data_IF_158344508891
#
_entry.id   IF_158344508891
#
_cell.length_a   1.000
_cell.length_b   1.000
_cell.length_c   1.000
_cell.angle_alpha   90.00
_cell.angle_beta   90.00
_cell.angle_gamma   90.00
#
_symmetry.space_group_name_H-M   'P 1'
#
loop_
_entity.id
_entity.type
_entity.pdbx_description
1 polymer ?
#
# COMPACT_ATOMS: atom_id res chain seq x y z
N UNK A 1 -11.91 29.55 2.30
CA UNK A 1 -10.26 28.97 1.63
C UNK A 1 -10.47 29.03 0.34
N UNK A 2 -9.81 29.84 -0.10
CA UNK A 2 -9.32 29.79 -1.57
C UNK A 2 -8.72 28.80 -1.99
N UNK A 3 -8.68 27.65 -3.24
CA UNK A 3 -7.67 26.69 -3.85
C UNK A 3 -7.02 27.65 -4.15
N UNK A 4 -5.58 27.63 -4.04
CA UNK A 4 -4.23 28.24 -4.42
C UNK A 4 -3.61 27.06 -5.52
N UNK A 5 -3.21 27.52 -6.63
CA UNK A 5 -2.17 26.86 -7.55
C UNK A 5 -1.20 26.84 -7.41
N UNK A 6 -0.47 25.54 -7.34
CA UNK A 6 0.97 25.17 -6.83
C UNK A 6 1.92 25.13 -8.56
N UNK A 7 3.16 25.20 -7.72
CA UNK A 7 4.32 25.06 -9.26
C UNK A 7 3.76 23.79 -9.90
N UNK A 8 4.24 23.39 -11.38
CA UNK A 8 4.18 22.39 -12.18
C UNK A 8 5.51 21.72 -11.84
N UNK A 9 5.33 20.84 -11.55
CA UNK A 9 6.62 19.32 -11.47
C UNK A 9 6.27 18.79 -12.73
N UNK A 10 8.15 18.58 -13.27
CA UNK A 10 8.04 17.92 -14.72
C UNK A 10 8.37 16.88 -14.10
N UNK A 11 8.25 15.74 -14.34
CA UNK A 11 9.08 14.26 -14.55
C UNK A 11 9.65 14.02 -15.65
N UNK A 12 10.61 13.45 -15.25
CA UNK A 12 12.20 12.78 -16.57
C UNK A 12 11.68 11.79 -16.63
N UNK A 13 10.57 11.25 -17.09
CA UNK A 13 9.95 9.83 -18.28
C UNK A 13 8.79 9.88 -17.83
N UNK A 14 8.22 8.73 -18.50
CA UNK A 14 6.20 9.11 -18.26
C UNK A 14 5.99 8.37 -16.99
N UNK A 15 4.42 8.79 -17.11
CA UNK A 15 3.61 7.49 -16.12
C UNK A 15 2.97 6.50 -16.45
N UNK A 16 2.76 5.89 -15.72
CA UNK A 16 1.93 4.24 -15.76
C UNK A 16 0.75 4.50 -15.93
N UNK A 17 -0.28 3.89 -16.83
CA UNK A 17 -1.61 3.81 -16.21
C UNK A 17 -2.04 3.11 -15.90
N UNK A 18 -1.53 3.08 -14.61
CA UNK A 18 -1.90 1.87 -13.27
C UNK A 18 -2.95 2.72 -12.35
N UNK A 19 -3.41 1.97 -11.26
CA UNK A 19 -4.17 2.53 -10.70
C UNK A 19 -3.01 3.06 -9.38
N UNK A 20 -3.49 4.40 -8.38
CA UNK A 20 -2.76 4.16 -7.18
C UNK A 20 -1.67 4.51 -7.65
N UNK A 21 -0.54 5.10 -8.61
CA UNK A 21 0.08 5.45 -9.52
C UNK A 21 0.89 6.17 -8.95
N UNK A 22 0.75 6.94 -8.15
CA UNK A 22 0.73 8.12 -7.13
C UNK A 22 1.02 8.05 -5.69
N UNK A 23 1.95 8.24 -5.20
CA UNK A 23 1.99 8.33 -3.56
C UNK A 23 2.62 9.65 -3.29
N UNK A 24 2.14 10.54 -1.99
CA UNK A 24 2.89 11.69 -1.47
C UNK A 24 2.75 11.41 0.25
N UNK A 25 4.28 11.89 0.02
CA UNK A 25 4.60 12.32 1.16
C UNK A 25 4.43 13.00 2.32
N UNK A 26 3.38 13.01 2.95
CA UNK A 26 2.63 14.18 3.63
C UNK A 26 3.01 13.47 5.25
N UNK A 27 3.97 14.26 5.48
CA UNK A 27 4.16 14.12 7.17
C UNK A 27 2.94 14.59 7.80
N UNK A 28 2.62 12.92 8.97
CA UNK A 28 0.93 13.89 10.18
C UNK A 28 1.56 14.92 10.46
N UNK A 29 2.78 15.20 11.29
CA UNK A 29 3.08 16.37 11.85
C UNK A 29 3.87 17.80 10.94
N UNK A 30 3.88 17.57 9.57
CA UNK A 30 4.34 18.90 9.21
C UNK A 30 3.40 19.00 7.43
N UNK A 31 3.22 19.55 7.54
CA UNK A 31 1.90 20.11 6.51
C UNK A 31 2.39 20.58 5.53
N UNK A 32 3.90 20.70 4.62
CA UNK A 32 4.85 20.88 4.16
C UNK A 32 4.41 19.15 3.36
N UNK A 33 4.35 18.99 1.98
CA UNK A 33 4.32 18.52 1.04
C UNK A 33 6.22 17.91 0.92
N UNK A 34 6.52 16.82 1.32
CA UNK A 34 7.95 16.10 1.58
C UNK A 34 8.58 16.03 0.32
N UNK A 35 7.38 15.30 -0.64
CA UNK A 35 8.22 14.83 -1.88
C UNK A 35 6.87 13.75 -2.56
N UNK A 36 6.78 13.04 -3.74
CA UNK A 36 5.72 12.57 -4.20
C UNK A 36 6.84 11.73 -4.96
N UNK A 37 6.00 10.25 -5.55
CA UNK A 37 6.24 9.19 -5.87
C UNK A 37 5.19 8.77 -7.05
N UNK A 38 6.10 8.78 -8.61
CA UNK A 38 5.25 7.94 -9.63
C UNK A 38 5.57 6.85 -9.66
N UNK A 39 5.10 5.82 -10.74
CA UNK A 39 4.87 4.79 -11.31
C UNK A 39 5.28 5.23 -12.95
N UNK A 40 6.86 4.63 -13.16
CA UNK A 40 7.24 4.87 -14.31
C UNK A 40 7.72 3.37 -14.70
N UNK A 41 6.76 2.11 -15.61
CA UNK A 41 6.97 0.82 -16.20
C UNK A 41 7.36 0.06 -14.63
N UNK A 42 8.62 -0.32 -14.42
CA UNK A 42 9.38 -1.11 -13.33
C UNK A 42 9.90 -0.51 -12.72
N UNK A 43 10.28 1.51 -13.10
CA UNK A 43 10.65 1.98 -11.90
C UNK A 43 9.53 3.22 -11.40
N UNK A 44 10.00 3.05 -9.91
CA UNK A 44 9.57 4.53 -8.82
C UNK A 44 10.63 5.17 -9.32
N UNK A 45 9.75 6.55 -9.25
CA UNK A 45 10.42 7.94 -9.59
C UNK A 45 10.37 8.83 -8.42
N UNK A 46 10.98 8.70 -7.10
CA UNK A 46 11.04 9.90 -6.43
C UNK A 46 11.29 10.87 -6.81
N UNK A 47 10.54 12.36 -6.14
CA UNK A 47 10.86 13.50 -6.39
C UNK A 47 10.57 14.15 -4.75
N UNK A 48 11.92 14.70 -4.54
CA UNK A 48 11.41 15.72 -3.24
C UNK A 48 10.62 17.13 -3.74
N UNK A 49 10.66 17.74 -2.60
CA UNK A 49 10.00 19.17 -2.68
C UNK A 49 10.83 20.41 -1.20
N UNK A 50 12.10 19.87 -1.64
CA UNK A 50 12.69 20.83 -0.80
C UNK A 50 12.73 22.25 -1.71
N UNK A 51 13.21 23.11 -1.15
CA UNK A 51 12.86 24.63 -1.51
C UNK A 51 13.95 24.83 -3.13
N UNK A 52 13.88 24.48 -4.17
CA UNK A 52 14.13 25.07 -5.77
C UNK A 52 13.85 26.23 -5.49
N UNK A 53 14.73 27.26 -4.71
CA UNK A 53 14.98 28.85 -5.35
C UNK A 53 15.39 28.47 -6.77
N UNK A 54 14.07 29.10 -7.74
CA UNK A 54 14.61 29.68 -8.98
C UNK A 54 15.44 28.86 -10.02
N UNK A 55 15.01 27.11 -10.06
CA UNK A 55 15.14 26.56 -11.64
C UNK A 55 14.36 25.32 -11.17
N UNK A 56 13.52 25.41 -12.45
CA UNK A 56 13.00 23.71 -12.76
C UNK A 56 13.43 22.49 -13.22
N UNK A 57 14.85 22.67 -12.59
CA UNK A 57 15.63 21.70 -13.17
C UNK A 57 16.61 20.77 -11.81
N UNK A 58 16.59 21.17 -10.78
CA UNK A 58 17.32 20.06 -10.28
C UNK A 58 16.15 19.71 -8.62
N UNK A 59 15.33 19.16 -9.12
CA UNK A 59 14.84 17.85 -7.71
C UNK A 59 15.34 16.98 -7.60
N UNK A 60 15.96 16.75 -6.41
CA UNK A 60 16.30 15.53 -6.22
C UNK A 60 15.52 14.19 -6.79
N UNK A 61 15.98 13.63 -7.42
CA UNK A 61 15.24 12.48 -8.32
C UNK A 61 15.67 11.03 -7.67
N UNK A 62 14.90 10.28 -6.77
CA UNK A 62 15.64 8.66 -7.04
C UNK A 62 15.00 7.82 -8.16
N UNK A 63 15.31 7.26 -8.35
CA UNK A 63 14.69 6.04 -9.29
C UNK A 63 15.63 4.62 -9.12
N UNK A 64 13.99 4.18 -7.98
CA UNK A 64 14.07 3.12 -7.39
C UNK A 64 13.78 1.98 -8.78
N UNK A 65 14.78 1.17 -9.31
CA UNK A 65 14.43 -0.07 -10.21
C UNK A 65 14.05 -1.33 -9.57
N UNK A 66 12.76 -1.50 -9.81
CA UNK A 66 12.22 -3.08 -9.09
C UNK A 66 12.28 -3.86 -9.98
N UNK A 67 13.54 -3.97 -11.30
CA UNK A 67 12.89 -4.88 -12.10
C UNK A 67 12.21 -5.72 -12.72
N UNK A 68 10.68 -5.66 -12.22
CA UNK A 68 9.50 -6.39 -12.30
C UNK A 68 8.24 -5.27 -12.50
N UNK A 69 7.12 -5.29 -12.94
CA UNK A 69 6.13 -4.73 -13.25
C UNK A 69 5.62 -4.16 -11.74
N UNK A 70 5.20 -2.87 -11.95
CA UNK A 70 5.32 -2.31 -10.35
C UNK A 70 3.81 -1.90 -10.51
N UNK A 71 2.83 -2.25 -9.31
CA UNK A 71 1.14 -2.57 -9.36
C UNK A 71 1.10 -1.40 -8.96
N UNK A 72 1.30 -0.47 -7.98
CA UNK A 72 1.20 0.24 -6.92
C UNK A 72 1.44 0.96 -5.98
N UNK A 73 2.07 1.71 -5.19
CA UNK A 73 3.19 2.68 -4.63
C UNK A 73 2.07 3.45 -3.15
N UNK A 74 2.71 3.41 -2.16
CA UNK A 74 2.15 3.86 -1.09
C UNK A 74 3.49 4.22 -0.04
N UNK A 75 3.72 5.53 0.48
CA UNK A 75 3.83 5.97 1.90
C UNK A 75 3.40 5.89 3.14
N UNK A 76 4.16 5.51 3.82
CA UNK A 76 3.40 4.83 5.10
C UNK A 76 4.85 5.14 6.53
N UNK A 77 4.28 4.87 8.00
CA UNK A 77 5.35 4.84 8.40
C UNK A 77 4.95 3.10 9.10
N UNK A 78 6.09 2.54 9.34
CA UNK A 78 6.05 1.36 10.14
C UNK A 78 7.13 1.15 11.33
N UNK A 79 6.47 1.04 12.22
CA UNK A 79 7.18 1.64 13.79
C UNK A 79 7.78 2.90 14.10
N UNK A 80 8.92 3.32 14.03
CA UNK A 80 9.31 4.36 13.94
C UNK A 80 10.34 4.83 11.97
N UNK A 81 9.64 3.56 11.49
CA UNK A 81 10.58 3.85 9.55
C UNK A 81 9.62 4.30 8.66
N UNK A 82 9.85 5.93 8.64
CA UNK A 82 9.03 6.06 6.96
C UNK A 82 9.21 5.52 5.89
N UNK A 83 8.59 4.39 5.29
CA UNK A 83 8.49 3.91 4.33
C UNK A 83 7.79 4.54 3.23
N UNK A 84 8.85 4.00 2.26
CA UNK A 84 8.26 3.72 1.06
C UNK A 84 7.51 1.97 0.32
N UNK A 85 6.23 2.07 0.22
CA UNK A 85 6.52 0.55 -0.03
C UNK A 85 5.94 0.80 -1.49
N UNK A 86 6.56 -0.36 -1.91
CA UNK A 86 6.00 -0.52 -3.79
C UNK A 86 5.51 -2.02 -3.49
N UNK A 87 4.56 -2.34 -4.61
CA UNK A 87 4.30 -4.21 -4.97
C UNK A 87 4.26 -3.94 -6.33
N UNK A 88 4.65 -4.93 -6.81
CA UNK A 88 4.96 -5.59 -7.93
C UNK A 88 4.67 -6.92 -8.50
N UNK A 89 4.60 -7.18 -9.55
CA UNK A 89 4.44 -8.90 -10.07
C UNK A 89 5.36 -9.96 -9.07
N UNK A 90 6.39 -9.43 -8.91
CA UNK A 90 7.03 -10.49 -7.87
C UNK A 90 6.74 -10.13 -6.08
N UNK A 91 5.56 -9.31 -5.91
CA UNK A 91 5.47 -8.64 -4.41
C UNK A 91 5.59 -7.81 -4.19
N UNK A 92 6.16 -7.86 -2.67
CA UNK A 92 6.14 -6.40 -1.70
C UNK A 92 7.48 -6.34 -1.59
N UNK A 93 8.04 -4.62 -2.15
CA UNK A 93 9.09 -4.11 -1.50
C UNK A 93 9.16 -3.34 -0.75
N UNK A 94 10.02 -2.72 0.64
CA UNK A 94 9.71 -1.55 1.42
C UNK A 94 11.07 -0.75 1.93
N UNK A 95 11.36 0.05 1.09
CA UNK A 95 12.45 1.49 1.27
C UNK A 95 11.96 2.37 2.29
N UNK A 96 13.40 1.99 3.45
CA UNK A 96 13.70 3.28 4.17
C UNK A 96 13.77 4.36 3.43
N UNK A 97 13.48 5.55 3.46
CA UNK A 97 12.83 6.77 2.74
C UNK A 97 14.22 7.66 4.03
N UNK A 98 14.60 7.12 4.83
CA UNK A 98 15.94 8.50 5.55
C UNK A 98 17.21 7.64 5.69
N UNK A 99 16.93 6.48 4.88
CA UNK A 99 18.28 5.71 4.43
C UNK A 99 18.44 5.81 2.88
N UNK A 100 17.84 7.05 2.41
CA UNK A 100 18.40 6.98 0.97
C UNK A 100 17.62 6.14 -0.11
N UNK A 101 16.59 5.78 0.33
CA UNK A 101 15.53 4.74 -0.29
C UNK A 101 16.51 3.38 0.04
N UNK A 102 16.96 2.58 0.75
CA UNK A 102 17.87 1.80 0.87
C UNK A 102 16.68 0.68 0.94
N UNK A 103 16.74 -0.38 0.29
CA UNK A 103 16.09 -1.80 0.72
C UNK A 103 15.96 -2.34 1.60
N UNK A 104 15.02 -2.13 2.42
CA UNK A 104 14.70 -3.03 3.88
C UNK A 104 14.22 -4.29 3.80
N UNK A 105 13.32 -4.40 2.96
CA UNK A 105 12.44 -6.01 3.53
C UNK A 105 11.84 -6.30 2.04
N UNK A 106 11.77 -7.23 1.74
CA UNK A 106 11.12 -7.56 0.50
C UNK A 106 9.87 -9.34 0.83
N UNK A 107 9.20 -9.16 -0.09
CA UNK A 107 8.11 -10.85 0.80
C UNK A 107 7.64 -11.05 -0.65
N UNK A 108 7.31 -12.15 -1.53
CA UNK A 108 7.24 -12.56 -2.14
C UNK A 108 5.84 -12.32 -3.12
N UNK A 109 4.99 -12.45 -1.70
CA UNK A 109 3.41 -12.58 -1.57
C UNK A 109 2.84 -13.82 -2.38
N UNK A 110 3.58 -14.54 -2.67
CA UNK A 110 2.58 -15.83 -3.63
C UNK A 110 2.06 -16.73 -2.94
N UNK A 111 0.51 -17.54 -3.80
CA UNK A 111 0.34 -18.81 -3.01
C UNK A 111 0.22 -19.56 -4.17
N UNK A 112 0.26 -20.59 -4.26
CA UNK A 112 0.26 -21.90 -4.70
C UNK A 112 -0.34 -21.60 -5.92
N UNK A 113 0.03 -22.39 -7.47
CA UNK A 113 -0.81 -23.10 -8.41
C UNK A 113 -1.79 -21.53 -9.04
N UNK A 114 -1.20 -20.31 -8.92
CA UNK A 114 -1.50 -19.05 -9.98
C UNK A 114 -0.68 -18.81 -11.31
N UNK A 115 -1.76 -18.85 -12.05
CA UNK A 115 -1.11 -18.39 -13.37
C UNK A 115 -0.53 -17.38 -13.43
N UNK A 116 -1.28 -16.54 -13.09
CA UNK A 116 -0.44 -14.56 -12.93
C UNK A 116 -0.57 -14.69 -11.07
N UNK A 117 0.74 -13.51 -10.72
CA UNK A 117 1.23 -13.42 -9.64
C UNK A 117 1.84 -11.93 -9.64
N UNK A 118 0.80 -11.31 -8.70
CA UNK A 118 1.37 -9.90 -8.65
C UNK A 118 0.87 -9.57 -6.75
N UNK A 119 1.10 -8.70 -6.13
CA UNK A 119 1.14 -8.05 -4.92
C UNK A 119 0.33 -6.61 -5.47
N UNK A 120 -1.07 -6.32 -4.47
CA UNK A 120 -2.05 -5.15 -5.13
C UNK A 120 -2.99 -4.78 -3.88
N UNK A 121 -3.31 -3.23 -4.07
CA UNK A 121 -4.04 -3.24 -2.79
C UNK A 121 -3.06 -2.83 -1.58
N UNK A 122 -2.84 -2.01 -0.91
CA UNK A 122 -2.24 -1.45 0.07
C UNK A 122 -2.84 -0.76 0.94
N UNK A 123 -2.95 -1.05 2.24
CA UNK A 123 -3.84 -0.30 3.54
C UNK A 123 -2.61 -0.40 5.03
N UNK A 124 -2.26 0.45 5.67
CA UNK A 124 -1.81 0.75 7.03
C UNK A 124 -2.78 1.48 8.35
N UNK A 125 -2.11 0.69 9.19
CA UNK A 125 -3.00 0.74 10.53
C UNK A 125 -1.97 1.81 11.46
N UNK A 126 -2.51 3.26 11.58
CA UNK A 126 -1.53 3.91 12.44
C UNK A 126 -0.29 3.85 12.89
N UNK A 127 0.58 3.12 11.61
CA UNK A 127 1.97 3.22 11.74
C UNK A 127 2.16 1.88 12.57
N UNK A 128 1.94 0.73 12.95
CA UNK A 128 1.83 -0.76 13.39
C UNK A 128 2.17 -1.93 12.36
N UNK A 129 1.07 -1.71 11.65
CA UNK A 129 0.77 -2.85 10.64
C UNK A 129 0.70 -2.67 8.84
N UNK A 130 1.07 -3.11 8.27
CA UNK A 130 1.03 -3.17 6.93
C UNK A 130 0.46 -4.44 6.09
N UNK A 131 -0.53 -3.75 5.33
CA UNK A 131 -1.27 -5.19 4.63
C UNK A 131 -1.36 -4.92 2.89
N UNK A 132 -0.84 -5.86 2.40
CA UNK A 132 -0.73 -6.23 1.27
C UNK A 132 -1.62 -7.31 0.47
N UNK A 133 -2.41 -6.95 -0.44
CA UNK A 133 -3.45 -7.99 -1.02
C UNK A 133 -2.36 -8.48 -2.46
N UNK A 134 -3.19 -9.69 -3.05
CA UNK A 134 -2.32 -10.22 -4.04
C UNK A 134 -3.46 -10.88 -5.41
N UNK A 135 -3.05 -11.15 -6.34
CA UNK A 135 -3.93 -11.88 -7.56
C UNK A 135 -4.53 -13.08 -7.08
N UNK A 136 -4.57 -13.81 -5.66
CA UNK A 136 -5.14 -14.64 -5.45
C UNK A 136 -6.18 -14.21 -4.37
N UNK A 137 -6.47 -13.07 -3.97
CA UNK A 137 -7.08 -12.53 -3.37
C UNK A 137 -7.20 -12.65 -1.56
N UNK A 138 -5.63 -13.24 -1.27
CA UNK A 138 -5.05 -13.02 -0.14
C UNK A 138 -4.65 -12.13 0.26
N UNK A 139 -4.81 -11.56 1.60
CA UNK A 139 -4.41 -10.21 2.66
C UNK A 139 -3.19 -10.96 3.80
N UNK A 140 -1.98 -10.15 3.34
CA UNK A 140 -0.66 -10.77 4.20
C UNK A 140 -0.83 -9.22 4.77
N UNK A 141 -0.50 -9.32 5.93
CA UNK A 141 -0.29 -8.28 7.59
C UNK A 141 1.39 -8.45 7.56
N UNK A 142 1.94 -7.34 7.64
CA UNK A 142 3.10 -6.86 7.96
C UNK A 142 3.18 -6.52 9.20
N UNK A 143 4.33 -6.09 9.83
CA UNK A 143 4.45 -4.98 11.62
C UNK A 143 6.12 -5.27 11.59
N UNK A 144 6.25 -4.23 13.08
CA UNK A 144 7.79 -4.66 13.20
C UNK A 144 8.19 -5.56 14.44
N UNK A 145 8.77 -6.41 14.49
CA UNK A 145 9.11 -7.26 15.55
C UNK A 145 10.03 -6.10 16.48
N UNK A 146 10.33 -7.25 17.97
CA UNK A 146 10.92 -6.43 19.01
C UNK A 146 12.11 -5.31 18.63
N UNK A 147 12.65 -5.62 17.13
CA UNK A 147 13.88 -4.93 17.19
C UNK A 147 13.51 -3.69 15.97
N UNK A 148 12.00 -3.99 16.16
CA UNK A 148 11.52 -2.57 15.24
C UNK A 148 11.60 -2.84 13.43
N UNK A 149 12.40 -4.02 13.40
CA UNK A 149 12.42 -4.54 11.91
C UNK A 149 11.17 -4.97 10.88
N UNK A 150 10.87 -5.09 9.96
CA UNK A 150 9.20 -5.26 8.98
C UNK A 150 9.89 -6.72 8.95
N UNK A 151 8.98 -7.26 9.60
CA UNK A 151 8.43 -8.85 9.54
C UNK A 151 6.53 -9.39 8.70
N UNK A 152 7.03 -10.59 8.16
CA UNK A 152 5.29 -10.57 8.15
C UNK A 152 4.96 -11.63 9.23
N UNK A 153 3.59 -11.44 9.31
CA UNK A 153 2.88 -11.80 10.49
C UNK A 153 1.78 -12.96 10.62
N UNK A 154 1.02 -12.34 9.50
CA UNK A 154 -0.30 -12.86 9.04
C UNK A 154 -0.68 -13.79 7.62
N UNK A 155 -1.19 -14.13 7.21
CA UNK A 155 -1.67 -14.30 5.88
C UNK A 155 -3.24 -15.12 6.03
N UNK A 156 -4.18 -14.07 5.30
CA UNK A 156 -5.67 -14.57 5.35
C UNK A 156 -5.88 -14.44 3.97
N UNK A 157 -7.03 -15.87 3.63
CA UNK A 157 -7.31 -15.62 2.01
C UNK A 157 -9.14 -15.35 2.36
N UNK A 158 -9.00 -14.12 1.98
CA UNK A 158 -10.43 -13.05 2.37
C UNK A 158 -11.17 -13.24 0.89
N UNK A 159 -10.67 -12.78 -0.33
CA UNK A 159 -11.71 -12.76 -1.79
C UNK A 159 -11.25 -13.89 -1.91
N UNK A 160 -12.57 -14.40 -3.07
CA UNK A 160 -12.72 -15.26 -4.36
C UNK A 160 -11.76 -14.75 -5.17
N UNK A 161 -11.50 -13.94 -5.49
CA UNK A 161 -11.22 -13.15 -6.65
C UNK A 161 -9.88 -12.31 -6.74
N UNK A 162 -9.24 -12.06 -7.55
CA UNK A 162 -7.65 -10.75 -6.92
C UNK A 162 -8.15 -9.81 -6.61
N UNK A 163 -7.41 -8.97 -5.41
CA UNK A 163 -7.58 -8.35 -4.70
C UNK A 163 -7.22 -6.44 -5.76
N UNK A 164 -8.15 -5.71 -5.48
CA UNK A 164 -8.49 -4.73 -6.49
C UNK A 164 -7.51 -3.61 -5.58
N UNK A 165 -8.17 -3.24 -4.45
CA UNK A 165 -7.62 -2.36 -3.26
C UNK A 165 -7.95 -2.33 -2.42
N UNK A 166 -7.37 -1.66 -0.70
CA UNK A 166 -7.96 -1.62 0.04
C UNK A 166 -7.40 -0.32 0.97
N UNK A 167 -8.24 -0.20 1.78
CA UNK A 167 -7.88 0.85 2.77
C UNK A 167 -8.43 0.82 4.14
N UNK A 168 -7.60 1.42 5.25
CA UNK A 168 -7.82 0.97 6.79
C UNK A 168 -7.94 2.65 7.27
N UNK A 169 -9.31 2.38 8.40
CA UNK A 169 -9.02 3.50 9.44
C UNK A 169 -9.46 2.94 11.36
N UNK A 170 -8.59 3.55 11.62
CA UNK A 170 -7.76 3.28 12.92
C UNK A 170 -7.63 1.35 13.17
N UNK A 171 -7.99 0.07 13.52
CA UNK A 171 -8.49 -0.64 13.23
C UNK A 171 -8.85 -1.73 12.26
N UNK A 172 -9.88 -1.24 11.26
CA UNK A 172 -10.87 -1.65 10.33
C UNK A 172 -9.68 -1.49 8.95
N UNK A 173 -9.92 -2.41 8.31
CA UNK A 173 -9.99 -2.74 6.94
C UNK A 173 -10.67 -2.82 6.21
N UNK A 174 -10.91 -2.14 5.21
CA UNK A 174 -11.84 -2.22 3.94
C UNK A 174 -11.28 -2.95 2.73
N UNK A 175 -11.61 -4.37 2.08
CA UNK A 175 -10.91 -4.89 1.16
C UNK A 175 -11.47 -4.88 -0.06
N UNK A 176 -11.63 -4.86 -1.41
CA UNK A 176 -12.19 -5.42 -2.60
C UNK A 176 -11.85 -5.97 -3.45
N UNK A 177 -12.56 -7.19 -3.97
CA UNK A 177 -11.74 -7.73 -5.27
C UNK A 177 -12.25 -7.64 -6.37
N UNK A 178 -12.03 -8.09 -8.06
CA UNK A 178 -12.54 -7.89 -9.40
C UNK A 178 -14.12 -8.09 -9.71
N UNK A 179 -14.56 -9.47 -8.42
CA UNK A 179 -15.95 -9.82 -8.41
C UNK A 179 -16.36 -8.90 -7.78
N UNK A 180 -16.41 -7.39 -7.46
CA UNK A 180 -16.92 -6.95 -6.52
C UNK A 180 -17.20 -7.13 -5.48
N UNK A 181 -17.02 -8.08 -4.70
CA UNK A 181 -16.77 -8.52 -2.96
C UNK A 181 -16.19 -7.50 -2.50
N UNK A 182 -16.51 -7.34 -1.44
CA UNK A 182 -16.22 -6.17 -0.39
C UNK A 182 -15.72 -6.77 0.84
N UNK A 183 -15.32 -6.88 1.79
CA UNK A 183 -14.77 -7.53 3.08
C UNK A 183 -14.51 -6.60 3.77
N UNK A 184 -14.89 -6.12 4.76
CA UNK A 184 -14.76 -5.47 6.58
C UNK A 184 -13.98 -6.18 7.45
N UNK A 185 -12.68 -6.15 7.72
CA UNK A 185 -11.75 -6.95 8.99
C UNK A 185 -11.31 -5.97 9.96
N UNK A 186 -11.18 -6.46 11.04
CA UNK A 186 -10.41 -5.85 12.02
C UNK A 186 -9.33 -6.45 12.03
N UNK A 187 -8.12 -5.56 12.47
CA UNK A 187 -6.59 -6.22 13.32
C UNK A 187 -6.78 -6.24 14.53
N UNK A 188 -6.12 -7.15 15.15
CA UNK A 188 -6.25 -7.63 16.50
C UNK A 188 -4.72 -8.18 16.74
N UNK A 189 -3.71 -7.50 17.28
CA UNK A 189 -2.39 -8.09 17.78
C UNK A 189 -1.76 -8.27 16.12
N UNK A 190 -1.75 -7.83 15.20
CA UNK A 190 -1.68 -8.44 13.58
C UNK A 190 -2.19 -9.28 13.03
N UNK A 191 -3.27 -9.90 13.48
CA UNK A 191 -3.98 -11.03 12.73
C UNK A 191 -5.47 -10.42 12.50
N UNK A 192 -5.59 -10.72 11.33
CA UNK A 192 -6.91 -9.79 10.62
C UNK A 192 -8.05 -11.15 10.82
N UNK A 193 -9.18 -10.34 11.27
CA UNK A 193 -10.46 -11.21 11.54
C UNK A 193 -11.52 -10.64 10.58
N UNK A 194 -12.48 -11.47 10.17
CA UNK A 194 -13.69 -11.00 9.45
C UNK A 194 -14.62 -10.35 10.27
N UNK A 195 -15.16 -9.64 9.58
CA UNK A 195 -16.27 -9.14 10.75
C UNK A 195 -17.90 -8.81 9.35
N UNK A 196 -17.54 -8.63 8.43
CA UNK A 196 -18.63 -8.36 7.62
C UNK A 196 -18.34 -8.82 5.95
N UNK A 197 -19.35 -9.38 5.18
CA UNK A 197 -18.77 -9.67 3.50
C UNK A 197 -20.27 -9.10 2.81
N UNK A 198 -19.66 -8.46 1.70
CA UNK A 198 -21.04 -7.81 1.11
C UNK A 198 -20.74 -8.39 -0.74
N UNK A 199 -21.28 -9.01 -1.43
CA UNK A 199 -21.23 -9.09 -3.04
C UNK A 199 -21.97 -8.73 -3.31
N UNK A 200 -21.49 -7.95 -4.40
CA UNK A 200 -21.90 -6.88 -4.77
C UNK A 200 -22.85 -7.74 -6.07
N UNK A 201 -23.74 -8.31 -6.32
CA UNK A 201 -24.83 -8.16 -7.48
C UNK A 201 -26.51 -7.92 -7.03
N UNK A 202 -26.85 -6.86 -7.18
CA UNK A 202 -28.35 -6.37 -7.03
C UNK A 202 -28.85 -6.72 -5.86
N UNK A 203 -28.67 -7.15 -4.71
CA UNK A 203 -28.89 -7.21 -3.56
C UNK A 203 -28.63 -6.30 -1.94
N UNK A 204 -29.48 -6.00 -1.26
CA UNK A 204 -29.44 -5.18 0.10
C UNK A 204 -28.30 -6.06 0.77
N UNK A 205 -27.49 -4.95 1.39
CA UNK A 205 -26.80 -5.58 2.12
C UNK A 205 -26.83 -6.32 3.51
N UNK A 206 -26.60 -7.44 4.04
CA UNK A 206 -26.87 -8.56 4.47
C UNK A 206 -26.07 -8.63 6.01
N UNK A 207 -26.56 -7.21 6.80
CA UNK A 207 -25.34 -7.46 8.08
C UNK A 207 -26.03 -8.78 8.71
N UNK A 208 -25.77 -10.00 8.68
CA UNK A 208 -26.05 -10.77 9.53
C UNK A 208 -24.91 -11.78 9.57
N UNK A 209 -23.84 -11.51 10.38
CA UNK A 209 -22.84 -12.32 11.08
C UNK A 209 -21.81 -11.73 12.13
N UNK A 210 -22.69 -10.41 12.74
CA UNK A 210 -21.78 -10.23 13.95
C UNK A 210 -22.33 -11.17 14.79
N UNK A 211 -21.59 -12.03 15.58
CA UNK A 211 -21.61 -12.52 16.64
C UNK A 211 -21.40 -14.40 16.40
N UNK A 212 -20.16 -14.89 16.21
CA UNK A 212 -19.70 -16.32 16.28
C UNK A 212 -18.39 -16.38 16.12
N UNK A 213 -17.59 -15.24 16.58
CA UNK A 213 -15.92 -16.32 16.77
C UNK A 213 -15.57 -15.81 18.31
N UNK A 214 -16.01 -15.84 19.04
CA UNK A 214 -15.53 -15.26 20.66
C UNK A 214 -16.43 -16.41 21.52
N UNK A 215 -15.95 -17.76 21.48
CA UNK A 215 -16.13 -19.25 22.40
C UNK A 215 -15.39 -20.24 22.11
N UNK A 216 -14.23 -20.37 21.73
CA UNK A 216 -13.95 -21.94 22.23
C UNK A 216 -12.38 -21.58 22.49
#
# INVERSE_FOLDING_TARGET
MLYKKEKKIFINGTVSAVMNNVAVNVSKYQKTLHGFAVIDRQTVRVMGTENSMDSATDVPQYCLDTKTDVTQIHWCTLGYINCLVVTCSEGLIVYDCDQQFKRIYSHNCEDKNMKEKYAKGIATFECTYLCVGNSNGSIRVFGPDEEGQVVFLDRKLLHGAPITDMSSHKHSLVSCDESGCTVLSQIDCGELMIIARTKVFGGLVNIQDIHAQQQK
#
